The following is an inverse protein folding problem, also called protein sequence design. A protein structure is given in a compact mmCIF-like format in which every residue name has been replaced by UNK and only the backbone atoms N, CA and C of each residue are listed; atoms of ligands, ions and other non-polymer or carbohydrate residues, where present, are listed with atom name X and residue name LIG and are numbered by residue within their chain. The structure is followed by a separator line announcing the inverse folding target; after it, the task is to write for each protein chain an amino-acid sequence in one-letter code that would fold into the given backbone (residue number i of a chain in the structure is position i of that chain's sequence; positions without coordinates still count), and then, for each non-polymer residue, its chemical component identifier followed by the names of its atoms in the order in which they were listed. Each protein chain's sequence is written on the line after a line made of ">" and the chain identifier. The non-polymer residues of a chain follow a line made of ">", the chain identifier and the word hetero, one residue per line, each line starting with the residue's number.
data_IF_869720601172
#
_entry.id   IF_869720601172
#
_cell.length_a   1.000
_cell.length_b   1.000
_cell.length_c   1.000
_cell.angle_alpha   90.00
_cell.angle_beta   90.00
_cell.angle_gamma   90.00
#
_symmetry.space_group_name_H-M   'P 1'
#
loop_
_entity.id
_entity.type
_entity.pdbx_description
1 polymer ?
#
# COMPACT_ATOMS: atom_id res chain seq x y z
N UNK A 1 -28.08 -15.98 -9.49
CA UNK A 1 -26.70 -16.44 -8.74
C UNK A 1 -25.55 -15.02 -9.55
N UNK A 2 -25.34 -13.74 -8.94
CA UNK A 2 -23.93 -12.91 -9.81
C UNK A 2 -23.31 -13.70 -9.13
N UNK A 3 -22.34 -14.00 -10.06
CA UNK A 3 -21.04 -14.48 -9.68
C UNK A 3 -20.00 -13.05 -10.01
N UNK A 4 -19.87 -12.15 -8.98
CA UNK A 4 -18.85 -11.02 -8.65
C UNK A 4 -17.78 -11.87 -8.99
N UNK A 5 -16.97 -10.91 -10.12
CA UNK A 5 -15.59 -11.37 -10.96
C UNK A 5 -14.80 -11.39 -10.08
N UNK A 6 -13.66 -12.57 -9.78
CA UNK A 6 -13.00 -12.34 -8.81
C UNK A 6 -11.71 -11.84 -8.65
N UNK A 7 -11.34 -11.12 -9.48
CA UNK A 7 -10.45 -9.84 -9.62
C UNK A 7 -11.25 -8.37 -8.78
N UNK A 8 -12.93 -8.34 -8.75
CA UNK A 8 -13.28 -7.20 -7.82
C UNK A 8 -13.37 -7.59 -6.47
N UNK A 9 -13.39 -8.88 -5.75
CA UNK A 9 -12.53 -9.43 -5.05
C UNK A 9 -11.57 -9.31 -4.16
N UNK A 10 -10.91 -9.63 -4.88
CA UNK A 10 -9.17 -9.45 -4.83
C UNK A 10 -8.56 -7.90 -4.68
N UNK A 11 -9.56 -7.30 -5.37
CA UNK A 11 -9.08 -5.57 -5.52
C UNK A 11 -9.86 -5.12 -3.79
N UNK A 12 -10.94 -5.39 -3.59
CA UNK A 12 -11.89 -5.17 -2.10
C UNK A 12 -10.86 -5.76 -1.30
N UNK A 13 -10.98 -6.98 -0.65
CA UNK A 13 -9.53 -7.15 -0.06
C UNK A 13 -8.47 -6.22 0.22
N UNK A 14 -7.54 -6.50 -0.80
CA UNK A 14 -6.36 -5.40 -1.29
C UNK A 14 -6.31 -3.99 -0.56
N UNK A 15 -8.42 -3.59 -0.74
CA UNK A 15 -8.36 -2.38 -0.40
C UNK A 15 -8.54 -2.19 0.98
N UNK A 16 -9.35 -3.19 2.03
CA UNK A 16 -9.58 -3.20 2.94
C UNK A 16 -8.32 -3.18 3.92
N UNK A 17 -7.16 -4.26 3.34
CA UNK A 17 -5.79 -4.75 3.90
C UNK A 17 -5.19 -3.47 4.24
N UNK A 18 -5.32 -2.55 3.40
CA UNK A 18 -4.26 -1.15 2.89
C UNK A 18 -5.11 -0.42 4.03
N UNK A 19 -6.16 0.21 4.29
CA UNK A 19 -7.19 0.87 5.14
C UNK A 19 -6.37 0.15 6.67
N UNK A 20 -6.91 -1.33 7.14
CA UNK A 20 -6.03 -1.38 7.92
C UNK A 20 -4.66 -1.65 8.40
N UNK A 21 -4.12 -1.38 7.66
CA UNK A 21 -2.49 -1.12 7.27
C UNK A 21 -2.44 0.67 7.80
N UNK A 22 -2.84 1.32 7.41
CA UNK A 22 -2.78 2.59 7.63
C UNK A 22 -3.64 3.51 9.06
N UNK A 23 -4.52 2.56 9.51
CA UNK A 23 -4.87 2.61 10.82
C UNK A 23 -3.84 2.17 11.96
N UNK A 24 -3.16 0.82 11.37
CA UNK A 24 -2.32 0.31 12.19
C UNK A 24 -1.25 1.11 12.72
N UNK A 25 -0.52 1.80 11.90
CA UNK A 25 0.41 2.57 11.05
C UNK A 25 0.42 3.94 12.29
N UNK A 26 -0.80 4.33 12.14
CA UNK A 26 -1.26 5.73 12.78
C UNK A 26 -1.32 5.55 14.46
N UNK A 27 -1.83 4.75 14.58
CA UNK A 27 -1.74 4.00 16.07
C UNK A 27 -0.26 3.77 16.67
N UNK A 28 0.53 3.21 15.89
CA UNK A 28 1.76 3.11 16.47
C UNK A 28 2.50 4.26 16.45
N UNK A 29 2.65 5.34 15.37
CA UNK A 29 3.09 6.43 15.30
C UNK A 29 2.64 7.60 16.63
N UNK A 30 1.06 6.93 17.09
CA UNK A 30 0.88 7.77 18.31
C UNK A 30 1.14 7.08 19.65
N UNK A 31 1.42 5.94 19.32
CA UNK A 31 2.22 5.15 20.52
C UNK A 31 3.74 5.49 20.89
N UNK A 32 4.47 5.84 19.78
CA UNK A 32 5.73 6.50 19.52
C UNK A 32 5.64 7.93 20.42
N UNK A 33 4.75 8.58 19.77
CA UNK A 33 4.70 10.28 20.67
C UNK A 33 4.70 9.87 22.16
N UNK A 34 3.58 8.99 22.22
CA UNK A 34 3.40 8.49 24.26
C UNK A 34 4.42 7.91 24.64
N UNK A 35 6.04 7.08 23.85
CA UNK A 35 6.74 6.53 24.34
C UNK A 35 7.75 7.92 24.70
N UNK A 36 7.95 8.71 23.59
CA UNK A 36 8.75 9.39 23.62
C UNK A 36 8.30 10.32 24.91
N UNK A 37 6.93 10.69 25.17
CA UNK A 37 6.24 11.88 25.97
C UNK A 37 6.71 10.86 27.40
N UNK A 38 6.81 9.65 27.84
CA UNK A 38 6.90 8.89 29.00
C UNK A 38 8.51 8.81 28.75
N UNK A 39 9.03 9.08 28.27
CA UNK A 39 10.96 9.29 28.36
C UNK A 39 11.53 10.18 28.85
N UNK A 40 10.26 11.45 28.55
CA UNK A 40 11.44 13.13 28.83
C UNK A 40 10.40 13.54 29.61
N UNK A 41 9.34 13.44 30.33
CA UNK A 41 8.68 13.33 31.69
C UNK A 41 8.17 12.10 32.52
N UNK A 42 9.31 12.11 33.39
CA UNK A 42 9.00 10.87 34.32
C UNK A 42 8.22 11.48 35.44
N UNK A 43 6.33 11.19 35.06
CA UNK A 43 6.05 11.19 36.09
C UNK A 43 5.09 9.76 36.84
N UNK A 44 4.88 9.83 37.78
CA UNK A 44 4.64 8.74 38.88
C UNK A 44 3.30 9.27 39.18
N UNK A 45 1.98 8.77 38.53
CA UNK A 45 0.83 9.14 39.05
C UNK A 45 0.55 8.26 40.09
N UNK A 46 0.38 9.14 41.20
CA UNK A 46 -0.39 8.76 42.44
C UNK A 46 -1.58 8.94 42.23
N UNK A 47 -2.82 7.33 42.23
CA UNK A 47 -3.94 7.59 42.43
C UNK A 47 -4.21 7.02 43.89
N UNK A 48 -5.63 7.43 44.60
CA UNK A 48 -5.76 7.49 46.10
C UNK A 48 -6.26 5.71 46.22
N UNK A 49 -5.59 5.24 46.97
CA UNK A 49 -5.89 3.94 47.37
C UNK A 49 -5.33 2.89 45.94
N UNK A 50 -4.38 2.95 44.82
CA UNK A 50 -4.10 2.49 44.20
C UNK A 50 -2.37 2.23 44.40
N UNK A 51 -1.23 0.97 44.43
CA UNK A 51 -0.10 1.60 44.47
C UNK A 51 0.22 2.59 43.28
N UNK A 52 1.39 3.26 43.46
CA UNK A 52 2.04 4.04 42.52
C UNK A 52 2.45 3.17 41.49
N UNK A 53 1.93 4.08 39.84
CA UNK A 53 2.07 3.59 38.73
C UNK A 53 3.59 3.85 38.56
N UNK A 54 4.65 3.17 38.05
CA UNK A 54 5.94 3.66 37.95
C UNK A 54 6.18 3.73 36.76
N UNK A 55 6.62 4.62 36.40
CA UNK A 55 7.59 4.87 34.92
C UNK A 55 7.82 3.39 33.89
N UNK A 56 8.20 2.80 34.65
CA UNK A 56 8.99 1.76 34.23
C UNK A 56 7.73 0.61 33.59
N UNK A 57 6.72 0.27 34.85
CA UNK A 57 5.44 -0.07 34.54
C UNK A 57 4.74 0.74 33.16
N UNK A 58 4.80 1.76 33.00
CA UNK A 58 3.75 2.86 31.99
C UNK A 58 4.90 2.48 30.88
N UNK A 59 6.31 2.46 30.52
CA UNK A 59 7.44 2.44 29.34
C UNK A 59 6.98 1.09 29.13
N UNK A 60 7.07 -0.23 29.89
CA UNK A 60 6.63 -1.79 29.65
C UNK A 60 5.33 -1.61 28.69
N UNK A 61 4.64 -1.78 29.59
CA UNK A 61 3.50 -1.51 28.43
C UNK A 61 3.08 -0.93 27.53
N UNK A 62 3.69 0.36 26.77
CA UNK A 62 3.50 0.88 25.92
C UNK A 62 4.55 0.08 24.89
N UNK A 63 5.97 -0.44 25.45
CA UNK A 63 7.04 -1.41 24.74
C UNK A 63 5.95 -2.49 24.12
N UNK A 64 5.84 -3.04 24.58
CA UNK A 64 5.16 -4.11 24.29
C UNK A 64 3.83 -4.29 23.64
N UNK A 65 2.62 -2.74 23.64
CA UNK A 65 1.72 -2.05 22.93
C UNK A 65 2.54 -2.07 21.28
N UNK A 66 3.37 -1.64 21.54
CA UNK A 66 4.67 -0.79 19.89
C UNK A 66 4.66 -2.15 19.26
N UNK A 67 5.41 -3.48 20.16
CA UNK A 67 5.93 -4.34 19.67
C UNK A 67 4.33 -5.56 19.20
N UNK A 68 3.54 -5.17 19.68
CA UNK A 68 2.14 -6.21 18.86
C UNK A 68 1.75 -5.52 17.84
N UNK A 69 1.53 -3.83 17.95
CA UNK A 69 1.42 -3.53 16.37
C UNK A 69 2.35 -3.52 15.73
N UNK A 70 3.45 -3.69 15.72
CA UNK A 70 4.27 -3.72 14.65
C UNK A 70 4.55 -5.10 14.09
N UNK A 71 4.24 -6.19 14.70
CA UNK A 71 3.96 -7.78 14.57
C UNK A 71 2.68 -7.93 13.57
N UNK A 72 1.38 -7.15 14.43
CA UNK A 72 0.36 -6.78 12.74
C UNK A 72 0.41 -6.46 11.83
N UNK A 73 1.78 -5.31 11.75
CA UNK A 73 1.91 -4.79 10.45
C UNK A 73 2.33 -5.42 9.40
N UNK A 74 3.34 -6.36 10.31
CA UNK A 74 4.46 -7.34 9.45
C UNK A 74 3.87 -8.60 8.92
N UNK A 75 2.79 -9.09 10.00
CA UNK A 75 2.02 -10.30 9.44
C UNK A 75 1.08 -10.01 8.14
N UNK A 76 0.13 -8.22 8.00
CA UNK A 76 -0.49 -7.96 7.11
C UNK A 76 0.37 -7.72 6.04
N UNK A 77 1.87 -6.80 5.79
CA UNK A 77 2.33 -7.06 5.01
C UNK A 77 2.98 -8.28 4.19
N UNK A 78 2.74 -9.43 4.80
CA UNK A 78 3.32 -10.75 4.29
C UNK A 78 2.52 -11.18 3.81
N UNK A 79 1.03 -10.81 4.25
CA UNK A 79 -0.17 -11.30 3.67
C UNK A 79 -0.38 -10.92 2.03
N UNK A 80 -0.05 -9.59 2.23
CA UNK A 80 -0.33 -8.94 1.39
C UNK A 80 0.79 -9.18 -0.16
N UNK A 81 1.95 -9.83 0.65
CA UNK A 81 3.22 -10.03 -0.83
C UNK A 81 3.11 -11.57 -1.27
N UNK A 82 2.15 -12.30 -0.68
CA UNK A 82 1.34 -13.80 -1.42
C UNK A 82 2.07 -13.55 -2.65
N UNK A 83 2.49 -13.86 -3.63
CA UNK A 83 3.00 -13.95 -5.12
C UNK A 83 1.53 -13.98 -5.47
N UNK A 84 0.98 -13.08 -6.22
CA UNK A 84 -0.35 -13.31 -7.70
C UNK A 84 0.47 -14.97 -8.16
N UNK A 85 -0.57 -16.10 -7.61
CA UNK A 85 0.04 -17.60 -8.30
C UNK A 85 0.08 -17.26 -10.02
N UNK A 86 1.23 -17.42 -10.58
CA UNK A 86 1.76 -17.19 -12.00
C UNK A 86 0.39 -17.49 -12.90
N UNK A 87 -0.57 -18.14 -13.03
CA UNK A 87 -2.00 -18.36 -13.25
C UNK A 87 -2.62 -17.09 -13.69
N UNK A 88 -3.25 -16.32 -12.16
CA UNK A 88 -3.35 -14.89 -12.13
C UNK A 88 -2.53 -14.05 -13.18
N UNK A 89 -1.52 -14.23 -13.69
CA UNK A 89 -0.85 -12.96 -14.62
C UNK A 89 -1.51 -12.69 -15.60
N UNK A 90 -2.30 -12.05 -15.96
CA UNK A 90 -3.40 -11.60 -16.52
C UNK A 90 -2.29 -11.04 -17.76
N UNK A 91 -1.83 -11.90 -18.31
CA UNK A 91 -1.11 -10.54 -19.92
C UNK A 91 -2.47 -10.03 -20.60
N UNK A 92 -2.21 -8.67 -19.93
CA UNK A 92 -2.50 -7.89 -20.78
C UNK A 92 -1.50 -7.48 -22.01
N UNK A 93 -1.61 -8.38 -23.27
CA UNK A 93 -2.03 -8.26 -24.07
C UNK A 93 -2.93 -7.35 -24.73
N UNK A 94 -2.91 -6.27 -25.05
CA UNK A 94 -3.30 -5.19 -25.45
C UNK A 94 -4.18 -5.81 -26.91
N UNK A 95 -5.11 -6.28 -26.98
CA UNK A 95 -5.48 -6.70 -28.30
C UNK A 95 -6.85 -5.75 -28.47
N UNK A 96 -6.31 -4.44 -28.32
CA UNK A 96 -7.60 -3.35 -28.80
C UNK A 96 -8.42 -3.99 -30.04
N UNK A 97 -9.88 -3.88 -29.23
CA UNK A 97 -10.93 -4.47 -30.28
C UNK A 97 -11.11 -3.46 -31.28
N UNK A 98 -10.82 -3.97 -32.81
CA UNK A 98 -10.82 -3.50 -33.95
C UNK A 98 -12.41 -2.66 -34.22
N UNK A 99 -12.30 -1.87 -34.59
CA UNK A 99 -12.68 -0.96 -35.74
C UNK A 99 -13.26 0.33 -35.72
N UNK A 100 -11.80 1.51 -36.75
CA UNK A 100 -12.56 2.61 -37.25
C UNK A 100 -11.34 2.56 -38.54
N UNK A 101 -12.54 2.09 -39.53
CA UNK A 101 -11.78 2.32 -40.73
C UNK A 101 -11.46 3.45 -41.53
N UNK A 102 -11.06 4.58 -40.15
CA UNK A 102 -10.62 6.21 -40.94
C UNK A 102 -9.27 6.12 -40.80
N UNK A 103 -8.86 5.48 -39.66
CA UNK A 103 -7.31 5.17 -38.96
C UNK A 103 -6.28 4.16 -39.88
N UNK A 104 -6.93 3.49 -41.01
CA UNK A 104 -6.13 3.20 -41.88
C UNK A 104 -6.02 3.95 -43.51
N UNK A 105 -7.06 4.89 -43.28
CA UNK A 105 -6.63 5.65 -44.62
C UNK A 105 -5.39 7.04 -44.13
N UNK A 106 -4.77 7.29 -43.05
CA UNK A 106 -4.17 8.56 -42.07
C UNK A 106 -2.47 7.79 -42.43
N UNK A 107 -2.20 6.41 -42.37
CA UNK A 107 -0.95 5.77 -42.86
C UNK A 107 -0.90 5.41 -44.38
N UNK A 108 -1.49 5.59 -45.26
CA UNK A 108 -0.97 4.95 -46.53
C UNK A 108 -0.37 6.59 -46.71
N UNK A 109 -0.33 7.90 -46.36
CA UNK A 109 0.26 9.16 -46.82
C UNK A 109 1.82 9.05 -46.39
N UNK A 110 2.15 8.88 -45.61
CA UNK A 110 3.86 8.74 -45.53
C UNK A 110 4.71 7.70 -46.59
N UNK A 111 4.25 7.92 -47.62
CA UNK A 111 4.85 7.43 -48.68
C UNK A 111 5.35 8.15 -49.80
N UNK A 112 5.52 9.48 -49.54
CA UNK A 112 6.09 10.64 -50.34
C UNK A 112 6.92 11.93 -49.61
N UNK A 113 7.63 11.98 -50.48
CA UNK A 113 8.63 13.24 -49.72
C UNK A 113 9.69 12.78 -49.21
N UNK A 114 10.37 11.82 -49.48
CA UNK A 114 11.75 12.47 -49.46
C UNK A 114 12.48 13.12 -50.67
N UNK A 115 12.26 14.08 -50.75
CA UNK A 115 13.28 15.01 -51.49
C UNK A 115 14.98 14.81 -51.10
N UNK A 116 15.65 14.02 -51.71
CA UNK A 116 16.40 13.40 -52.19
C UNK A 116 17.58 15.40 -52.92
N UNK A 117 18.90 15.13 -52.18
CA UNK A 117 19.69 16.58 -52.31
C UNK A 117 19.68 17.40 -51.63
N UNK A 118 20.42 17.10 -50.30
CA UNK A 118 21.49 18.26 -50.11
C UNK A 118 22.64 17.60 -49.78
N UNK A 119 23.72 18.16 -50.79
CA UNK A 119 24.82 18.32 -50.80
C UNK A 119 26.24 18.48 -49.81
N UNK A 120 26.90 17.90 -49.64
CA UNK A 120 28.12 18.43 -49.05
C UNK A 120 28.84 19.81 -49.15
N UNK A 121 28.99 20.26 -47.51
CA UNK A 121 30.47 20.71 -47.75
C UNK A 121 31.20 20.85 -46.83
#
# INVERSE_FOLDING_TARGET
>A
MTDEPENILVLRRATEACKTLDSLRYKLHSLQKKIAKARTHPSTTIIAGRSPVTQDQVMTGLLNEAYTLQFQISTLLAATEEPIPERQRISITSTAPRTSTREQQDRATITELLPTDVQVA
#
